data_IF_468296256005
#
_entry.id   IF_468296256005
#
_cell.length_a   1.000
_cell.length_b   1.000
_cell.length_c   1.000
_cell.angle_alpha   90.00
_cell.angle_beta   90.00
_cell.angle_gamma   90.00
#
_symmetry.space_group_name_H-M   'P 1'
#
loop_
_entity.id
_entity.type
_entity.pdbx_description
1 polymer ?
#
# COMPACT_ATOMS: atom_id res chain seq x y z
N UNK A 1 -25.79 -54.83 -12.15
CA UNK A 1 -27.11 -53.86 -12.31
C UNK A 1 -28.24 -53.38 -11.12
N UNK A 2 -27.53 -52.25 -10.37
CA UNK A 2 -28.67 -52.12 -9.00
C UNK A 2 -27.80 -51.09 -8.15
N UNK A 3 -27.52 -49.99 -8.76
CA UNK A 3 -26.36 -49.06 -7.88
C UNK A 3 -26.88 -47.82 -7.75
N UNK A 4 -27.72 -47.15 -9.01
CA UNK A 4 -27.90 -46.00 -9.08
C UNK A 4 -29.52 -45.18 -8.90
N UNK A 5 -30.13 -45.87 -8.14
CA UNK A 5 -31.44 -45.23 -8.15
C UNK A 5 -31.23 -44.37 -6.37
N UNK A 6 -30.32 -44.24 -5.44
CA UNK A 6 -30.47 -44.18 -3.96
C UNK A 6 -30.05 -42.48 -3.73
N UNK A 7 -29.17 -41.74 -5.29
CA UNK A 7 -28.83 -40.69 -4.75
C UNK A 7 -29.54 -39.05 -5.08
N UNK A 8 -30.86 -39.44 -6.12
CA UNK A 8 -31.67 -38.52 -6.49
C UNK A 8 -32.70 -38.21 -5.71
N UNK A 9 -33.45 -39.08 -4.39
CA UNK A 9 -34.03 -38.77 -3.73
C UNK A 9 -33.68 -37.68 -2.52
N UNK A 10 -32.28 -37.63 -1.73
CA UNK A 10 -31.49 -36.57 -1.57
C UNK A 10 -32.00 -35.16 -1.54
N UNK A 11 -31.07 -35.17 -3.27
CA UNK A 11 -31.19 -33.73 -3.57
C UNK A 11 -32.65 -32.90 -3.53
N UNK A 12 -33.81 -33.14 -3.68
CA UNK A 12 -34.86 -32.53 -3.51
C UNK A 12 -35.98 -32.22 -2.08
N UNK A 13 -34.66 -32.76 -1.33
CA UNK A 13 -35.75 -32.54 0.29
C UNK A 13 -34.25 -31.44 0.58
N UNK A 14 -33.49 -31.07 0.04
CA UNK A 14 -32.92 -30.10 0.35
C UNK A 14 -33.22 -28.63 -0.26
N UNK A 15 -34.13 -28.48 -1.31
CA UNK A 15 -34.09 -27.28 -2.19
C UNK A 15 -36.10 -27.23 -1.76
N UNK A 16 -36.68 -27.54 -1.26
CA UNK A 16 -38.00 -27.18 -0.50
C UNK A 16 -37.41 -26.44 1.01
N UNK A 17 -36.43 -26.91 1.87
CA UNK A 17 -36.05 -26.62 3.19
C UNK A 17 -35.54 -24.79 2.54
N UNK A 18 -35.03 -24.41 1.51
CA UNK A 18 -34.40 -23.34 1.24
C UNK A 18 -35.57 -21.97 0.41
N UNK A 19 -36.62 -22.80 0.19
CA UNK A 19 -37.91 -22.44 -0.37
C UNK A 19 -38.79 -21.84 0.37
N UNK A 20 -39.33 -22.02 1.88
CA UNK A 20 -40.04 -21.44 3.20
C UNK A 20 -39.66 -20.76 4.29
N UNK A 21 -38.39 -20.29 3.60
CA UNK A 21 -37.89 -19.27 4.93
C UNK A 21 -38.23 -17.58 4.01
N UNK A 22 -39.29 -17.25 3.39
CA UNK A 22 -39.20 -16.14 3.27
C UNK A 22 -40.87 -15.91 2.82
N UNK A 23 -41.39 -14.70 3.82
CA UNK A 23 -43.00 -14.29 4.06
C UNK A 23 -43.53 -15.03 5.69
N UNK A 24 -43.68 -13.89 6.54
CA UNK A 24 -44.82 -13.59 7.56
C UNK A 24 -44.06 -13.41 8.26
N UNK A 25 -44.60 -11.94 8.97
CA UNK A 25 -45.83 -11.34 9.15
C UNK A 25 -45.52 -9.75 9.91
N UNK A 26 -46.33 -8.85 10.23
CA UNK A 26 -47.14 -8.54 10.14
C UNK A 26 -47.20 -7.30 10.39
N UNK A 27 -48.15 -6.41 9.85
CA UNK A 27 -49.15 -4.63 9.70
C UNK A 27 -48.94 -3.91 10.60
N UNK A 28 -49.05 -2.79 10.41
CA UNK A 28 -49.82 -1.29 10.15
C UNK A 28 -48.97 -0.49 11.74
N UNK A 29 -48.96 0.65 11.53
CA UNK A 29 -49.42 1.25 12.01
C UNK A 29 -49.21 2.85 11.37
N UNK A 30 -50.12 3.40 10.69
CA UNK A 30 -50.01 4.96 10.59
C UNK A 30 -49.38 5.82 11.47
N UNK A 31 -48.68 6.61 11.20
CA UNK A 31 -48.42 7.84 11.68
C UNK A 31 -47.91 9.16 10.77
N UNK A 32 -48.66 10.33 11.07
CA UNK A 32 -48.29 11.48 10.21
C UNK A 32 -47.04 11.74 10.19
N UNK A 33 -46.39 12.30 9.43
CA UNK A 33 -45.41 13.35 9.38
C UNK A 33 -46.01 14.67 9.40
N UNK A 34 -45.78 15.78 10.48
CA UNK A 34 -45.91 17.03 10.68
C UNK A 34 -44.29 17.93 10.79
N UNK A 35 -44.31 18.73 9.66
CA UNK A 35 -43.12 19.56 9.74
C UNK A 35 -43.12 20.38 10.55
N UNK A 36 -42.27 20.62 11.26
CA UNK A 36 -41.83 22.06 11.91
C UNK A 36 -41.40 21.64 13.25
N UNK A 37 -40.05 22.53 13.87
CA UNK A 37 -39.33 22.52 14.55
C UNK A 37 -38.15 21.58 15.78
N UNK A 38 -37.50 21.47 15.73
CA UNK A 38 -36.17 22.57 16.68
C UNK A 38 -35.33 21.79 16.49
N UNK A 39 -34.04 22.45 16.55
CA UNK A 39 -32.61 22.24 17.32
C UNK A 39 -32.20 21.86 18.77
N UNK A 40 -31.24 20.74 18.45
CA UNK A 40 -30.85 20.02 19.62
C UNK A 40 -31.41 18.61 20.07
N UNK A 41 -30.85 17.56 19.27
CA UNK A 41 -29.99 16.73 19.72
C UNK A 41 -28.88 16.21 18.66
N UNK A 42 -28.11 16.36 19.78
CA UNK A 42 -26.75 15.36 19.47
C UNK A 42 -27.06 13.73 19.70
N UNK A 43 -27.31 12.86 18.85
CA UNK A 43 -27.14 11.57 18.77
C UNK A 43 -26.38 11.01 18.00
N UNK A 44 -24.98 9.80 17.53
CA UNK A 44 -24.41 9.51 16.55
C UNK A 44 -25.59 8.79 15.97
N UNK A 45 -25.16 9.00 14.36
CA UNK A 45 -25.15 7.92 12.89
C UNK A 45 -23.79 8.44 12.41
N UNK A 46 -22.70 7.37 12.95
CA UNK A 46 -21.69 7.03 12.30
C UNK A 46 -22.44 6.21 10.88
N UNK A 47 -21.65 6.65 10.01
CA UNK A 47 -21.27 5.93 8.63
C UNK A 47 -20.14 6.57 7.74
N UNK A 48 -18.93 6.50 8.50
CA UNK A 48 -17.83 6.62 8.01
C UNK A 48 -17.47 5.97 7.21
N UNK A 49 -16.99 6.36 5.93
CA UNK A 49 -16.39 5.83 4.77
C UNK A 49 -15.34 4.51 5.38
N UNK A 50 -15.53 3.25 4.69
CA UNK A 50 -14.16 2.67 4.70
C UNK A 50 -13.32 2.30 3.70
N UNK A 51 -12.03 3.34 4.15
CA UNK A 51 -11.54 3.22 2.94
C UNK A 51 -9.90 3.65 4.22
N UNK A 52 -8.74 2.98 3.86
CA UNK A 52 -7.00 3.07 4.39
C UNK A 52 -7.41 3.21 6.04
N UNK A 53 -7.79 2.33 6.80
CA UNK A 53 -7.49 2.10 8.05
C UNK A 53 -6.83 0.31 8.42
N UNK A 54 -6.77 -0.60 7.26
CA UNK A 54 -6.12 -1.64 7.30
C UNK A 54 -4.50 -1.89 6.91
N UNK A 55 -3.81 -1.02 7.04
CA UNK A 55 -2.33 -1.98 7.18
C UNK A 55 -1.24 -0.79 8.31
N UNK A 56 -1.92 -0.82 9.44
CA UNK A 56 -0.49 -0.19 10.27
C UNK A 56 -0.68 -1.24 11.03
N UNK A 57 0.42 -2.30 9.86
CA UNK A 57 0.84 -4.06 10.91
C UNK A 57 2.09 -2.81 11.35
N UNK A 58 1.99 -2.70 12.62
CA UNK A 58 3.50 -2.13 13.73
C UNK A 58 4.31 -2.67 13.30
N UNK A 59 5.51 -2.00 12.33
CA UNK A 59 6.72 -2.31 12.04
C UNK A 59 7.78 -2.69 12.98
N UNK A 60 8.51 -3.93 12.86
CA UNK A 60 9.43 -4.33 14.08
C UNK A 60 10.17 -3.26 14.44
N UNK A 61 10.73 -3.43 15.97
CA UNK A 61 11.10 -2.13 16.50
C UNK A 61 12.43 -1.72 15.20
N UNK A 62 12.79 -2.95 14.73
CA UNK A 62 14.31 -3.77 14.32
C UNK A 62 14.59 -2.72 12.85
N UNK A 63 13.20 -2.68 12.35
CA UNK A 63 13.05 -1.83 10.79
C UNK A 63 14.12 -0.81 10.22
N UNK A 64 14.33 -0.72 9.07
CA UNK A 64 15.19 -0.16 8.58
C UNK A 64 14.91 0.18 7.23
N UNK A 65 15.17 1.66 6.51
CA UNK A 65 14.80 1.98 5.94
C UNK A 65 15.91 2.35 4.48
N UNK A 66 16.09 2.59 3.56
CA UNK A 66 16.86 2.92 2.80
C UNK A 66 16.83 4.74 2.62
N UNK A 67 17.45 5.37 2.81
CA UNK A 67 18.06 6.78 2.40
C UNK A 67 17.71 7.18 1.47
N UNK A 68 18.23 6.74 0.38
CA UNK A 68 18.75 6.76 -1.28
C UNK A 68 18.28 5.42 -1.78
N UNK A 69 18.61 5.59 -3.06
CA UNK A 69 18.38 4.38 -3.62
C UNK A 69 20.17 3.79 -3.43
N UNK A 70 20.01 2.75 -2.92
CA UNK A 70 21.06 1.97 -1.83
C UNK A 70 21.59 0.59 -2.93
N UNK A 71 22.64 0.26 -2.72
CA UNK A 71 23.52 -0.93 -3.25
C UNK A 71 22.84 -1.94 -2.77
N UNK A 72 22.17 -3.09 -3.03
CA UNK A 72 22.30 -4.57 -2.48
C UNK A 72 23.27 -5.24 -2.94
N UNK A 73 23.67 -5.98 -1.69
CA UNK A 73 24.40 -6.80 -1.67
C UNK A 73 24.43 -8.31 -0.91
N UNK A 74 24.76 -9.61 -1.72
CA UNK A 74 24.60 -10.90 -1.14
C UNK A 74 24.62 -10.77 0.20
N UNK A 75 24.03 -11.66 1.27
CA UNK A 75 24.11 -12.18 2.57
C UNK A 75 25.65 -12.05 2.98
N UNK A 76 26.40 -12.44 2.27
CA UNK A 76 27.89 -11.96 2.68
C UNK A 76 28.41 -10.95 2.77
N UNK A 77 27.84 -10.12 2.37
CA UNK A 77 28.44 -9.00 2.08
C UNK A 77 29.28 -8.81 0.75
N UNK A 78 29.64 -9.93 -0.14
CA UNK A 78 30.85 -9.87 -1.22
C UNK A 78 30.40 -9.37 -2.08
N UNK A 79 29.23 -10.21 -3.04
CA UNK A 79 28.55 -9.41 -4.33
C UNK A 79 27.79 -8.37 -4.17
N UNK A 80 27.97 -7.52 -5.00
CA UNK A 80 26.56 -6.49 -5.50
C UNK A 80 25.55 -7.08 -6.31
N UNK A 81 23.88 -7.37 -6.05
CA UNK A 81 23.29 -8.11 -6.29
C UNK A 81 21.98 -7.65 -7.27
N UNK A 82 22.21 -6.05 -6.59
CA UNK A 82 21.23 -5.36 -7.16
C UNK A 82 20.91 -3.77 -6.64
N UNK A 83 19.63 -3.15 -6.71
CA UNK A 83 19.57 -1.92 -6.03
C UNK A 83 18.06 -2.16 -5.26
N UNK A 84 18.62 -1.61 -3.50
CA UNK A 84 16.98 -1.44 -3.16
C UNK A 84 16.76 0.43 -3.34
N UNK A 85 15.38 0.30 -3.58
CA UNK A 85 14.56 1.97 -4.01
C UNK A 85 14.76 2.33 -2.71
N UNK A 86 14.78 3.37 -2.70
CA UNK A 86 14.77 4.98 -1.28
C UNK A 86 12.97 4.82 -0.92
N UNK A 87 13.15 4.52 0.70
CA UNK A 87 12.39 4.23 1.49
C UNK A 87 11.66 2.82 1.84
N UNK A 88 12.14 1.98 1.01
CA UNK A 88 11.55 1.04 1.15
C UNK A 88 12.84 0.28 2.19
N UNK A 89 12.54 -0.96 2.75
CA UNK A 89 13.17 -1.40 3.74
C UNK A 89 12.47 -2.65 4.17
N UNK A 90 12.87 -2.81 5.54
CA UNK A 90 13.15 -4.48 6.13
C UNK A 90 13.32 -4.26 7.38
N UNK A 91 13.35 -5.70 7.94
CA UNK A 91 13.73 -6.17 9.66
C UNK A 91 15.51 -6.23 9.63
N UNK A 92 15.81 -5.31 10.55
CA UNK A 92 17.78 -6.02 10.50
C UNK A 92 17.59 -7.27 11.41
N UNK A 93 18.18 -7.78 10.75
CA UNK A 93 18.73 -9.21 11.25
C UNK A 93 20.09 -9.63 11.56
N UNK A 94 20.86 -8.40 11.34
CA UNK A 94 22.22 -9.16 11.65
C UNK A 94 22.88 -7.74 10.90
N UNK A 95 24.60 -7.80 10.87
CA UNK A 95 25.32 -6.96 10.72
C UNK A 95 26.67 -7.70 10.15
N UNK A 96 27.28 -7.63 9.07
CA UNK A 96 28.78 -7.89 8.17
C UNK A 96 29.43 -7.10 7.81
N UNK A 97 30.79 -6.00 8.76
CA UNK A 97 31.33 -5.18 8.47
C UNK A 97 30.66 -4.25 8.45
N UNK A 98 30.87 -3.37 7.46
CA UNK A 98 30.01 -2.03 8.05
C UNK A 98 28.79 -2.37 7.11
N UNK A 99 27.93 -2.78 7.09
CA UNK A 99 26.81 -3.49 6.55
C UNK A 99 25.78 -4.07 7.19
N UNK A 100 24.77 -3.54 7.45
CA UNK A 100 23.66 -4.19 8.12
C UNK A 100 22.75 -5.53 6.89
N UNK A 101 22.52 -6.49 7.61
CA UNK A 101 21.78 -7.26 7.12
C UNK A 101 20.06 -6.98 7.09
N UNK A 102 19.58 -7.02 6.30
CA UNK A 102 18.10 -6.98 6.51
C UNK A 102 17.37 -8.41 5.37
N UNK A 103 16.50 -8.43 6.32
CA UNK A 103 15.82 -9.49 5.35
C UNK A 103 14.08 -8.51 4.48
N UNK A 104 14.27 -8.27 4.03
CA UNK A 104 13.42 -7.62 2.77
C UNK A 104 12.23 -8.38 2.98
N UNK A 105 11.08 -7.83 2.18
CA UNK A 105 9.91 -9.03 2.10
C UNK A 105 8.73 -8.07 1.05
N UNK A 106 8.51 -8.76 0.14
CA UNK A 106 7.90 -8.44 -1.21
C UNK A 106 6.81 -9.24 -1.89
N UNK A 107 6.03 -8.97 -2.88
CA UNK A 107 5.65 -9.53 -3.88
C UNK A 107 6.28 -9.68 -5.48
N UNK A 108 5.88 -10.96 -6.18
CA UNK A 108 6.39 -11.41 -7.47
C UNK A 108 5.40 -10.75 -8.04
N UNK A 109 6.17 -10.62 -9.33
CA UNK A 109 5.17 -10.72 -10.71
C UNK A 109 5.39 -11.71 -11.72
N UNK A 110 4.76 -12.50 -12.05
CA UNK A 110 4.48 -13.51 -12.76
C UNK A 110 5.37 -12.75 -14.40
N UNK A 111 6.81 -13.68 -14.74
CA UNK A 111 7.54 -13.01 -15.95
C UNK A 111 8.05 -12.38 -15.94
N UNK A 112 8.56 -11.94 -14.26
CA UNK A 112 9.49 -10.93 -13.84
C UNK A 112 10.56 -11.45 -12.80
N UNK A 113 11.53 -12.00 -13.14
CA UNK A 113 12.27 -13.06 -12.29
C UNK A 113 13.29 -11.76 -11.16
N UNK A 114 13.52 -10.99 -11.97
CA UNK A 114 14.19 -10.01 -10.80
C UNK A 114 14.25 -8.70 -10.68
N UNK A 115 13.02 -8.48 -10.09
CA UNK A 115 12.01 -7.71 -8.83
C UNK A 115 11.41 -8.14 -8.22
N UNK A 116 11.36 -7.30 -7.31
CA UNK A 116 10.54 -7.55 -5.89
C UNK A 116 9.51 -5.99 -6.21
N UNK A 117 8.90 -6.53 -5.36
CA UNK A 117 7.26 -5.49 -5.82
C UNK A 117 6.51 -5.08 -4.13
N UNK A 118 6.37 -3.77 -4.01
CA UNK A 118 6.46 -3.49 -3.00
C UNK A 118 4.70 -3.74 -2.10
N UNK A 119 4.16 -4.28 -3.19
CA UNK A 119 2.64 -4.79 -3.00
C UNK A 119 2.33 -5.49 -3.76
N UNK A 120 0.81 -6.16 -3.26
CA UNK A 120 0.04 -7.06 -4.47
C UNK A 120 -0.31 -6.37 -5.55
N UNK A 121 -0.95 -5.20 -5.55
CA UNK A 121 -0.77 -4.36 -6.97
C UNK A 121 0.21 -4.44 -8.47
N UNK A 122 1.71 -4.83 -7.87
CA UNK A 122 2.90 -4.59 -8.34
C UNK A 122 2.83 -3.55 -9.27
N UNK A 123 2.48 -2.31 -8.65
CA UNK A 123 2.53 -0.89 -9.47
C UNK A 123 3.84 -0.61 -9.58
N UNK A 124 4.82 -0.90 -8.40
CA UNK A 124 6.59 -0.45 -7.70
C UNK A 124 7.10 -1.34 -7.08
N UNK A 125 7.86 -1.97 -8.60
CA UNK A 125 9.12 -2.24 -8.16
C UNK A 125 10.08 -1.83 -6.95
N UNK A 126 10.53 -2.65 -5.65
CA UNK A 126 11.10 -1.73 -4.95
C UNK A 126 12.63 -2.42 -4.85
N UNK A 127 12.98 -3.63 -5.08
CA UNK A 127 14.07 -4.22 -5.54
C UNK A 127 14.62 -4.32 -7.13
N UNK A 128 15.69 -4.02 -7.35
CA UNK A 128 15.83 -4.57 -8.76
C UNK A 128 17.11 -5.26 -9.14
N UNK A 129 17.02 -6.46 -9.57
CA UNK A 129 18.32 -7.45 -9.24
C UNK A 129 18.66 -7.19 -10.44
N UNK A 130 20.95 -7.75 -10.48
CA UNK A 130 21.04 -8.08 -11.90
C UNK A 130 21.16 -9.31 -12.31
N UNK A 131 21.49 -10.06 -11.20
CA UNK A 131 21.66 -11.72 -11.94
C UNK A 131 20.80 -12.57 -10.97
N UNK A 132 20.59 -11.97 -10.15
CA UNK A 132 19.30 -13.18 -9.04
C UNK A 132 18.04 -12.97 -9.53
N UNK A 133 17.80 -14.36 -8.83
CA UNK A 133 15.86 -14.18 -9.43
C UNK A 133 15.49 -13.79 -7.67
N UNK A 134 14.24 -12.78 -7.94
CA UNK A 134 13.81 -12.30 -6.66
C UNK A 134 13.07 -13.62 -6.08
N UNK A 135 12.75 -13.52 -4.93
CA UNK A 135 12.21 -14.34 -3.94
C UNK A 135 11.33 -13.28 -3.06
N UNK A 136 10.28 -13.52 -2.29
CA UNK A 136 9.46 -13.04 -1.62
C UNK A 136 9.88 -12.75 -0.35
N UNK A 137 10.97 -13.53 0.09
CA UNK A 137 11.44 -12.86 1.11
C UNK A 137 12.70 -13.31 0.92
N UNK A 138 13.88 -12.24 1.25
CA UNK A 138 15.63 -12.44 0.63
C UNK A 138 16.17 -11.31 1.91
N UNK A 139 17.17 -12.22 2.34
CA UNK A 139 18.20 -11.77 3.31
C UNK A 139 19.32 -11.18 2.01
N UNK A 140 19.26 -9.72 2.24
CA UNK A 140 20.67 -8.96 2.14
C UNK A 140 21.45 -7.86 2.66
N UNK A 141 22.68 -7.37 1.92
CA UNK A 141 23.11 -7.02 2.91
C UNK A 141 23.37 -5.30 2.49
N UNK A 142 22.99 -4.53 3.35
CA UNK A 142 22.89 -3.03 2.92
C UNK A 142 24.27 -2.46 3.67
N UNK A 143 24.91 -1.24 2.87
CA UNK A 143 25.79 -0.15 3.98
C UNK A 143 24.77 0.15 5.19
N UNK A 144 25.65 0.37 6.41
CA UNK A 144 24.92 0.69 7.27
C UNK A 144 24.36 2.26 7.49
N UNK A 145 24.94 3.11 6.63
CA UNK A 145 25.63 4.11 6.49
C UNK A 145 23.79 4.77 5.56
N UNK A 146 23.51 4.07 4.36
CA UNK A 146 22.72 4.24 3.91
C UNK A 146 21.21 3.74 4.34
N UNK A 147 21.08 3.61 5.69
CA UNK A 147 19.48 3.14 6.15
C UNK A 147 19.30 4.13 7.30
N UNK A 148 18.13 4.46 7.44
CA UNK A 148 17.57 5.03 8.89
C UNK A 148 16.57 4.17 9.61
N UNK A 149 16.32 4.25 10.94
CA UNK A 149 15.28 3.84 11.54
C UNK A 149 13.73 5.01 11.71
N UNK A 150 14.49 6.28 10.52
CA UNK A 150 13.50 7.15 10.92
C UNK A 150 12.98 7.47 9.61
N UNK A 151 11.36 6.59 9.04
CA UNK A 151 10.88 6.98 7.65
C UNK A 151 11.08 8.52 7.27
N UNK A 152 10.76 9.05 8.14
CA UNK A 152 10.59 10.59 7.94
C UNK A 152 11.69 11.48 7.53
N UNK A 153 12.97 11.09 7.80
CA UNK A 153 14.12 11.22 7.72
C UNK A 153 14.70 11.59 6.24
N UNK A 154 14.13 9.85 5.47
CA UNK A 154 13.86 9.41 3.76
C UNK A 154 13.50 10.63 2.98
N UNK A 155 11.75 10.85 3.83
CA UNK A 155 10.82 11.40 2.79
C UNK A 155 10.63 13.36 3.25
N UNK A 156 10.79 13.57 4.52
CA UNK A 156 11.15 15.13 4.53
C UNK A 156 11.03 16.30 3.81
N UNK A 157 12.44 15.92 2.90
CA UNK A 157 12.52 16.80 1.60
C UNK A 157 11.83 16.64 0.27
N UNK A 158 11.06 15.45 0.45
CA UNK A 158 10.36 15.30 -0.86
C UNK A 158 9.21 15.66 -0.59
N UNK A 159 8.71 15.42 0.55
CA UNK A 159 7.52 16.13 1.06
C UNK A 159 7.34 17.51 1.12
N UNK A 160 8.34 18.58 1.68
CA UNK A 160 8.84 19.79 1.81
C UNK A 160 8.34 20.37 -0.02
N UNK A 161 8.95 19.91 -1.07
CA UNK A 161 9.01 20.42 -2.57
C UNK A 161 8.01 19.58 -3.05
N UNK A 162 6.99 19.15 -2.55
CA UNK A 162 6.18 18.26 -2.84
C UNK A 162 4.70 19.44 -2.33
N UNK A 163 4.74 20.17 -1.47
CA UNK A 163 3.74 21.03 -0.95
C UNK A 163 4.33 22.73 -1.18
N UNK A 164 5.91 22.44 -1.30
CA UNK A 164 6.07 24.15 -1.99
C UNK A 164 5.38 24.21 -3.52
N UNK A 165 5.88 23.14 -4.15
CA UNK A 165 5.31 23.03 -5.62
C UNK A 165 4.22 22.71 -5.81
N UNK A 166 3.14 22.04 -5.18
CA UNK A 166 1.51 22.24 -5.25
C UNK A 166 0.77 22.53 -4.40
N UNK A 167 1.36 23.06 -3.51
CA UNK A 167 0.58 24.31 -3.23
C UNK A 167 0.56 25.92 -3.49
N UNK A 168 0.67 26.14 -4.70
CA UNK A 168 1.16 27.50 -5.12
C UNK A 168 -0.22 28.21 -6.06
N UNK A 169 -0.68 27.28 -6.38
CA UNK A 169 -2.19 27.73 -7.10
C UNK A 169 -3.55 27.65 -6.43
N UNK A 170 -3.80 26.37 -5.74
CA UNK A 170 -4.43 25.59 -4.56
C UNK A 170 -4.38 25.35 -3.74
N UNK A 171 -5.04 24.20 -2.75
CA UNK A 171 -4.84 23.36 -1.73
C UNK A 171 -3.89 22.22 -2.55
N UNK A 172 -2.69 21.77 -1.92
CA UNK A 172 -1.92 20.43 -2.90
C UNK A 172 -3.03 19.01 -1.90
N UNK A 173 -3.48 18.62 -3.04
CA UNK A 173 -3.89 17.05 -2.25
C UNK A 173 -3.27 16.38 -1.62
N UNK A 174 -3.61 15.51 -0.87
CA UNK A 174 -3.12 14.39 0.25
C UNK A 174 -2.65 13.39 -1.19
N UNK A 175 -1.30 12.95 -0.81
CA UNK A 175 -0.84 11.99 -1.49
C UNK A 175 -1.66 10.35 -1.29
N UNK A 176 -2.14 10.29 -0.25
CA UNK A 176 -3.18 9.28 -0.10
C UNK A 176 -4.39 9.16 -0.68
N UNK A 177 -4.85 10.19 -1.36
CA UNK A 177 -5.71 10.30 -2.41
C UNK A 177 -6.23 9.66 -3.70
N UNK A 178 -5.26 9.01 -4.41
CA UNK A 178 -5.20 8.82 -5.09
C UNK A 178 -4.14 7.74 -5.41
N UNK A 179 -4.37 6.55 -6.36
CA UNK A 179 -3.32 5.50 -7.22
C UNK A 179 -2.42 6.09 -7.50
N UNK A 180 -1.14 5.39 -7.65
CA UNK A 180 -0.24 5.78 -8.52
C UNK A 180 -0.37 6.02 -9.77
N UNK A 181 -1.40 5.02 -10.50
CA UNK A 181 -1.73 5.59 -11.72
C UNK A 181 -3.10 6.35 -12.22
N UNK A 182 -3.59 6.77 -10.77
CA UNK A 182 -3.77 8.32 -10.82
C UNK A 182 -3.09 9.73 -11.28
N UNK A 183 -2.16 9.35 -9.83
CA UNK A 183 -1.11 10.16 -9.62
C UNK A 183 -0.26 10.55 -11.41
N UNK A 184 0.04 9.64 -11.24
CA UNK A 184 0.73 9.64 -13.12
C UNK A 184 0.33 10.73 -13.69
N UNK A 185 -1.51 10.72 -14.25
CA UNK A 185 -2.13 11.43 -15.07
C UNK A 185 -2.44 12.99 -14.52
N UNK A 186 -2.78 13.24 -12.66
CA UNK A 186 -2.78 14.09 -12.26
C UNK A 186 -1.28 14.84 -12.17
N UNK A 187 -0.76 14.43 -11.99
CA UNK A 187 0.89 15.11 -11.69
C UNK A 187 1.35 15.12 -12.94
N UNK A 188 1.27 14.82 -13.85
CA UNK A 188 2.14 14.80 -15.48
C UNK A 188 0.78 16.01 -16.23
N UNK A 189 -0.22 16.03 -16.18
CA UNK A 189 -0.81 17.36 -16.46
C UNK A 189 -0.70 18.33 -15.31
N UNK A 190 -0.31 18.80 -14.07
CA UNK A 190 0.01 19.56 -12.89
C UNK A 190 1.05 20.02 -13.34
N UNK A 191 2.75 19.37 -13.38
CA UNK A 191 3.94 19.86 -13.43
C UNK A 191 4.18 20.29 -14.98
N UNK A 192 3.51 20.99 -16.13
CA UNK A 192 3.29 21.85 -16.95
C UNK A 192 2.87 23.00 -16.08
N UNK A 193 2.39 23.50 -15.56
CA UNK A 193 2.14 24.14 -14.59
C UNK A 193 2.72 25.33 -13.62
N UNK A 194 2.94 23.96 -12.37
CA UNK A 194 4.12 24.20 -11.40
C UNK A 194 5.04 24.28 -11.50
N UNK A 195 5.60 23.91 -13.21
CA UNK A 195 7.07 24.04 -13.40
C UNK A 195 8.36 23.95 -12.49
N UNK A 196 8.11 22.64 -11.50
CA UNK A 196 9.30 22.17 -11.18
C UNK A 196 10.58 22.16 -11.86
N UNK A 197 11.63 21.95 -10.91
CA UNK A 197 13.08 21.49 -11.58
C UNK A 197 12.95 20.50 -11.91
N UNK A 198 13.91 19.75 -12.87
CA UNK A 198 14.05 18.57 -12.93
C UNK A 198 14.38 17.41 -11.81
N UNK A 199 14.88 18.20 -10.85
CA UNK A 199 15.48 17.53 -9.59
C UNK A 199 14.25 17.26 -8.75
N UNK A 200 13.24 18.80 -8.56
CA UNK A 200 12.09 18.79 -7.69
C UNK A 200 11.09 17.59 -8.26
N UNK A 201 11.03 17.85 -10.03
CA UNK A 201 10.08 16.81 -10.68
C UNK A 201 10.38 15.25 -10.22
N UNK A 202 11.64 14.67 -10.01
CA UNK A 202 12.03 13.32 -9.39
C UNK A 202 11.59 13.06 -8.10
N UNK A 203 11.69 14.03 -7.50
CA UNK A 203 11.27 13.76 -5.85
C UNK A 203 9.72 14.03 -5.39
N UNK A 204 9.32 14.85 -6.28
CA UNK A 204 7.87 15.00 -5.80
C UNK A 204 7.18 13.07 -6.76
N UNK A 205 8.16 13.15 -7.55
CA UNK A 205 7.66 11.24 -7.83
C UNK A 205 7.78 10.79 -7.65
N UNK A 206 8.79 10.45 -6.79
CA UNK A 206 8.70 9.64 -6.07
C UNK A 206 8.04 9.36 -4.72
N UNK A 207 7.66 10.43 -3.98
CA UNK A 207 7.31 10.83 -2.93
C UNK A 207 5.71 10.49 -3.17
N UNK A 208 5.43 10.75 -4.31
CA UNK A 208 3.59 10.48 -4.80
C UNK A 208 3.55 9.07 -5.07
N UNK A 209 4.61 8.34 -5.24
CA UNK A 209 4.78 7.01 -5.88
C UNK A 209 4.36 6.54 -4.25
N UNK A 210 5.47 6.74 -3.51
CA UNK A 210 5.81 6.10 -2.26
C UNK A 210 4.21 6.43 -0.99
N UNK A 211 3.96 7.04 -1.39
CA UNK A 211 2.73 7.38 -0.17
C UNK A 211 1.05 7.63 -0.79
N UNK A 212 1.19 7.27 -2.12
CA UNK A 212 -0.13 6.83 -3.01
C UNK A 212 -0.55 5.55 -2.18
N UNK A 213 -2.66 5.53 -2.41
CA UNK A 213 -2.96 4.42 -1.93
C UNK A 213 -2.28 3.37 -1.80
N UNK A 214 -1.86 2.87 -3.48
CA UNK A 214 -0.70 1.71 -3.57
C UNK A 214 0.31 1.90 -3.60
N UNK A 215 1.12 2.89 -2.93
CA UNK A 215 2.35 2.91 -2.65
C UNK A 215 2.89 2.01 -1.30
N UNK A 216 3.65 2.44 -0.89
CA UNK A 216 4.21 1.28 0.78
C UNK A 216 4.89 2.20 1.92
N UNK A 217 4.81 3.27 1.57
CA UNK A 217 5.48 4.56 2.73
C UNK A 217 4.37 4.59 3.64
N UNK A 218 4.66 4.60 5.26
CA UNK A 218 4.05 4.04 6.28
C UNK A 218 4.03 5.66 7.05
N UNK A 219 5.01 6.61 6.62
CA UNK A 219 4.48 7.92 6.87
C UNK A 219 3.50 8.45 6.34
N UNK A 220 2.52 9.63 6.40
CA UNK A 220 1.63 10.56 5.84
C UNK A 220 1.96 11.67 4.98
#
# INVERSE_FOLDING_TARGET
MKRFSFVIIILAAIIVFFYLKETKESTNHSARFSIEDSCHTCFSLEKTPQTAESKKEALSPNHRFALENAKIYSKDGKSEIGTLLKGFGGEEIGTIGDKTILKLEGFLKEGDEVNLYANENLSLAVVLLKDAKAQKQMEVAISTKDLTKNENEVWSKSEFIYYDNCSMCHAAHAPKEHTIQEWDGIYGTMKAFAMPTEQDDKLIWEYLQSHAIDGFSLSD
#
